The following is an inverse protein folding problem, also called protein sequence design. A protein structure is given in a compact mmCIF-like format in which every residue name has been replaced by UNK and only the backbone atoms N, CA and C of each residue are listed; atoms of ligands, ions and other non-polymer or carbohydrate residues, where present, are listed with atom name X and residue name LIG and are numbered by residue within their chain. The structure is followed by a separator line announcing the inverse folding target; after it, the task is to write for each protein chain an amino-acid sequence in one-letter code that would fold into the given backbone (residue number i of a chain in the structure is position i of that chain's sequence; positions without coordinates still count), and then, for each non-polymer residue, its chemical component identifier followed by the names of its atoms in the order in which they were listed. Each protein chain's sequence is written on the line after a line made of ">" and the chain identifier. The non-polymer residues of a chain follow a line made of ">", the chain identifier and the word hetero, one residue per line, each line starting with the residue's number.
data_IF_038011451958
#
_entry.id   IF_038011451958
#
_cell.length_a   1.000
_cell.length_b   1.000
_cell.length_c   1.000
_cell.angle_alpha   90.00
_cell.angle_beta   90.00
_cell.angle_gamma   90.00
#
_symmetry.space_group_name_H-M   'P 1'
#
loop_
_entity.id
_entity.type
_entity.pdbx_description
1 polymer ?
#
# COMPACT_ATOMS: atom_id res chain seq x y z
N UNK A 1 -3.78 -20.07 -22.65
CA UNK A 1 -4.91 -20.13 -21.81
C UNK A 1 -5.82 -18.72 -21.86
N UNK A 2 -6.92 -18.44 -22.85
CA UNK A 2 -7.39 -17.92 -22.83
C UNK A 2 -8.27 -17.67 -21.44
N UNK A 3 -8.18 -16.28 -20.24
CA UNK A 3 -9.14 -16.84 -19.51
C UNK A 3 -10.31 -15.90 -19.76
N UNK A 4 -12.19 -16.87 -18.95
CA UNK A 4 -12.59 -16.57 -20.16
C UNK A 4 -13.33 -15.10 -18.79
N UNK A 5 -13.86 -14.03 -19.30
CA UNK A 5 -14.56 -12.98 -19.22
C UNK A 5 -15.21 -13.39 -17.62
N UNK A 6 -14.20 -12.45 -17.01
CA UNK A 6 -15.05 -12.69 -15.42
C UNK A 6 -16.37 -11.63 -15.20
N UNK A 7 -18.01 -12.35 -15.35
CA UNK A 7 -19.47 -11.54 -15.32
C UNK A 7 -19.33 -10.97 -13.97
N UNK A 8 -19.20 -9.88 -13.59
CA UNK A 8 -19.36 -9.27 -12.33
C UNK A 8 -20.90 -9.64 -11.63
N UNK A 9 -20.35 -10.46 -10.53
CA UNK A 9 -21.60 -10.52 -9.97
C UNK A 9 -21.86 -9.99 -8.55
N UNK A 10 -22.91 -9.20 -8.15
CA UNK A 10 -23.14 -9.05 -6.72
C UNK A 10 -22.63 -9.77 -5.90
N UNK A 11 -21.75 -8.92 -5.16
CA UNK A 11 -21.54 -10.24 -3.51
C UNK A 11 -22.84 -9.69 -2.38
N UNK A 12 -22.68 -10.76 -1.91
CA UNK A 12 -23.76 -10.68 -0.88
C UNK A 12 -23.02 -9.98 0.02
N UNK A 13 -23.98 -8.87 0.95
CA UNK A 13 -23.41 -8.35 1.97
C UNK A 13 -22.46 -8.59 3.37
N UNK A 14 -23.62 -9.71 3.58
CA UNK A 14 -22.57 -10.71 4.57
C UNK A 14 -21.45 -11.52 4.82
N UNK A 15 -21.04 -11.14 3.23
CA UNK A 15 -19.69 -11.92 2.28
C UNK A 15 -18.68 -10.88 2.34
N UNK A 16 -19.38 -9.40 1.44
CA UNK A 16 -18.57 -8.62 2.05
C UNK A 16 -18.05 -8.24 3.01
N UNK A 17 -19.03 -8.43 4.19
CA UNK A 17 -18.25 -7.79 5.51
C UNK A 17 -17.89 -9.20 6.26
N UNK A 18 -17.96 -10.27 6.27
CA UNK A 18 -16.66 -11.21 6.07
C UNK A 18 -15.34 -11.10 4.95
N UNK A 19 -15.31 -10.92 4.13
CA UNK A 19 -13.94 -10.64 3.33
C UNK A 19 -13.59 -9.01 4.55
N UNK A 20 -14.49 -8.08 4.52
CA UNK A 20 -13.71 -7.17 5.65
C UNK A 20 -13.21 -7.32 6.51
N UNK A 21 -13.78 -8.30 7.48
CA UNK A 21 -13.46 -8.81 9.03
C UNK A 21 -11.85 -9.74 8.85
N UNK A 22 -11.56 -10.03 7.67
CA UNK A 22 -10.60 -10.97 7.10
C UNK A 22 -9.16 -10.45 7.72
N UNK A 23 -8.90 -9.00 7.72
CA UNK A 23 -7.63 -8.12 8.05
C UNK A 23 -8.06 -7.73 9.02
N UNK A 24 -6.50 -7.72 10.30
CA UNK A 24 -7.02 -6.46 11.26
C UNK A 24 -6.79 -5.02 10.93
N UNK A 25 -7.62 -4.30 11.81
CA UNK A 25 -7.69 -2.72 11.24
C UNK A 25 -6.58 -2.19 11.42
N UNK A 26 -5.21 -2.63 12.64
CA UNK A 26 -4.20 -2.28 12.05
C UNK A 26 -3.08 -2.37 10.89
N UNK A 27 -3.44 -3.30 10.55
CA UNK A 27 -2.54 -3.91 9.54
C UNK A 27 -3.87 -3.24 7.84
N UNK A 28 -4.73 -3.05 7.98
CA UNK A 28 -5.34 -2.13 6.97
C UNK A 28 -4.69 -0.50 6.80
N UNK A 29 -4.83 -0.02 8.27
CA UNK A 29 -4.42 1.20 8.29
C UNK A 29 -2.95 1.40 8.22
N UNK A 30 -1.95 0.47 8.17
CA UNK A 30 -0.45 0.22 7.60
C UNK A 30 -0.35 0.19 5.98
N UNK A 31 -1.52 -0.51 5.49
CA UNK A 31 -1.51 -0.42 4.00
C UNK A 31 -1.84 0.72 3.31
N UNK A 32 -2.76 1.51 3.99
CA UNK A 32 -3.20 2.65 3.74
C UNK A 32 -2.08 3.75 3.88
N UNK A 33 -0.94 4.12 4.94
CA UNK A 33 0.24 4.36 5.20
C UNK A 33 1.27 4.41 4.49
N UNK A 34 1.34 2.99 4.18
CA UNK A 34 2.61 2.41 3.18
C UNK A 34 2.54 3.02 1.68
N UNK A 35 0.94 2.76 1.04
CA UNK A 35 0.91 3.44 -0.18
C UNK A 35 0.39 4.82 -0.46
N UNK A 36 0.15 5.81 0.79
CA UNK A 36 0.63 7.30 0.76
C UNK A 36 2.05 7.56 1.08
N UNK A 37 2.64 6.70 1.34
CA UNK A 37 4.01 7.22 1.80
C UNK A 37 5.00 6.81 0.62
N UNK A 38 4.89 5.77 -0.06
CA UNK A 38 5.24 5.47 -1.34
C UNK A 38 4.86 6.07 -2.41
N UNK A 39 3.75 7.09 -2.37
CA UNK A 39 3.57 7.97 -3.36
C UNK A 39 3.82 9.11 -3.21
N UNK A 40 4.23 9.85 -1.92
CA UNK A 40 4.97 10.90 -1.60
C UNK A 40 6.32 10.23 -2.05
N UNK A 41 7.52 9.18 -1.10
CA UNK A 41 8.53 9.28 -1.82
C UNK A 41 8.54 9.61 -3.58
N UNK A 42 7.20 9.08 -4.20
CA UNK A 42 7.98 9.17 -5.80
C UNK A 42 7.45 10.25 -5.88
N UNK A 43 6.62 10.88 -5.90
CA UNK A 43 6.54 12.56 -6.00
C UNK A 43 8.31 13.56 -5.72
N UNK A 44 9.20 13.28 -5.01
CA UNK A 44 10.12 14.01 -5.25
C UNK A 44 11.06 13.74 -6.41
N UNK A 45 10.88 14.25 -7.55
CA UNK A 45 12.27 14.00 -8.60
C UNK A 45 13.24 15.04 -8.24
N UNK A 46 14.22 14.26 -8.76
CA UNK A 46 15.62 15.04 -8.89
C UNK A 46 15.89 16.17 -9.76
N UNK A 47 16.66 17.34 -10.04
CA UNK A 47 17.36 17.48 -8.50
C UNK A 47 16.44 17.98 -7.45
N UNK A 48 16.92 17.63 -6.12
CA UNK A 48 16.11 18.05 -5.09
C UNK A 48 16.50 19.12 -4.23
N UNK A 49 15.59 20.29 -3.63
CA UNK A 49 16.50 21.53 -3.04
C UNK A 49 16.82 20.59 -1.28
N UNK A 50 17.12 21.10 -0.76
CA UNK A 50 17.26 20.35 1.01
C UNK A 50 16.10 20.22 1.45
N UNK A 51 15.31 21.13 1.29
CA UNK A 51 13.74 20.62 2.10
C UNK A 51 12.87 19.76 1.40
N UNK A 52 13.26 19.31 -0.18
CA UNK A 52 12.79 18.41 -0.50
C UNK A 52 13.56 17.16 -0.53
N UNK A 53 14.86 17.15 -0.09
CA UNK A 53 15.31 15.96 0.33
C UNK A 53 15.01 15.41 2.21
N UNK A 54 14.72 16.35 2.98
CA UNK A 54 14.49 16.05 4.04
C UNK A 54 13.10 15.44 4.19
N UNK A 55 12.00 16.08 3.29
CA UNK A 55 10.92 15.72 3.10
C UNK A 55 10.65 14.33 2.50
N UNK A 56 11.53 14.00 1.31
CA UNK A 56 11.47 12.73 0.66
C UNK A 56 12.03 11.72 2.04
N UNK A 57 12.87 11.61 2.99
CA UNK A 57 13.80 11.12 3.71
C UNK A 57 12.47 10.77 4.97
N UNK A 58 11.45 11.81 5.56
CA UNK A 58 10.64 11.78 6.07
C UNK A 58 9.86 11.10 5.75
N UNK A 59 9.16 10.74 4.33
CA UNK A 59 8.27 10.21 3.62
C UNK A 59 8.96 8.28 3.60
N UNK A 60 10.25 8.27 3.73
CA UNK A 60 11.16 6.91 3.55
C UNK A 60 11.16 6.20 4.82
N UNK A 61 11.35 7.19 5.81
CA UNK A 61 10.98 6.78 7.33
C UNK A 61 9.41 6.28 7.65
N UNK A 62 9.05 7.08 6.87
CA UNK A 62 6.78 6.72 7.37
C UNK A 62 6.41 5.17 6.73
N UNK A 63 7.30 4.85 5.12
CA UNK A 63 6.90 4.07 4.60
C UNK A 63 7.79 2.53 5.32
N UNK A 64 8.97 2.91 5.54
CA UNK A 64 10.00 2.23 6.29
C UNK A 64 8.96 1.48 7.66
N UNK A 65 8.47 2.23 8.66
CA UNK A 65 7.58 2.54 9.99
C UNK A 65 6.11 1.11 9.35
N UNK A 66 5.71 1.49 8.27
CA UNK A 66 4.09 0.55 7.72
C UNK A 66 4.84 -0.35 7.17
N UNK A 67 5.56 -0.53 6.27
CA UNK A 67 6.10 -2.01 5.99
C UNK A 67 6.22 -2.87 7.04
N UNK A 68 7.01 -2.54 8.35
CA UNK A 68 7.40 -3.20 9.79
C UNK A 68 6.13 -3.91 10.12
N UNK A 69 4.83 -3.71 10.03
CA UNK A 69 3.75 -3.82 10.49
C UNK A 69 3.02 -4.57 9.79
N UNK A 70 3.60 -4.52 8.01
CA UNK A 70 2.94 -5.27 6.98
C UNK A 70 3.95 -6.07 7.07
N UNK A 71 5.32 -6.38 6.90
CA UNK A 71 5.82 -7.27 6.81
C UNK A 71 6.01 -8.12 7.76
N UNK A 72 5.11 -7.93 9.20
CA UNK A 72 4.99 -8.89 10.44
C UNK A 72 4.15 -9.65 10.24
N UNK A 73 3.04 -9.12 9.17
CA UNK A 73 1.73 -9.96 8.88
C UNK A 73 1.59 -11.11 8.07
N UNK A 74 2.44 -10.28 6.77
CA UNK A 74 3.02 -11.06 5.71
C UNK A 74 3.46 -10.53 5.01
N UNK A 75 4.93 -10.67 4.42
CA UNK A 75 6.16 -10.27 3.70
C UNK A 75 5.37 -10.04 2.21
N UNK A 76 4.36 -11.02 1.71
CA UNK A 76 4.10 -10.11 0.07
C UNK A 76 3.61 -9.13 0.30
N UNK A 77 3.10 -8.10 1.51
CA UNK A 77 2.15 -6.60 1.28
C UNK A 77 3.27 -5.71 1.75
N UNK A 78 4.43 -6.15 1.51
CA UNK A 78 5.57 -5.14 1.86
C UNK A 78 5.46 -4.19 0.19
N UNK A 79 5.15 -2.82 0.35
CA UNK A 79 5.39 -1.80 -0.53
C UNK A 79 6.84 -1.26 -0.65
N UNK A 80 7.20 -0.96 -2.11
CA UNK A 80 8.53 -0.73 -2.65
C UNK A 80 8.02 0.87 -3.03
N UNK A 81 8.76 1.79 -3.37
CA UNK A 81 8.67 3.05 -3.77
C UNK A 81 9.01 3.07 -5.30
N UNK A 82 7.75 3.16 -6.28
CA UNK A 82 7.98 3.30 -7.73
C UNK A 82 7.52 1.80 -8.29
N UNK A 83 7.28 1.01 -7.27
CA UNK A 83 6.03 -0.39 -7.78
C UNK A 83 4.28 0.34 -7.59
N UNK A 84 3.87 0.22 -7.99
CA UNK A 84 2.12 0.36 -8.06
C UNK A 84 2.44 -1.04 -7.23
N UNK A 85 1.35 -1.52 -6.46
CA UNK A 85 0.99 -3.02 -6.24
C UNK A 85 -0.19 -3.28 -6.64
N UNK A 86 -0.66 -2.12 -7.50
CA UNK A 86 -1.82 -1.99 -8.27
C UNK A 86 -2.12 -1.46 -9.75
N UNK A 87 -1.66 -1.76 -10.58
CA UNK A 87 -1.99 -1.33 -11.99
C UNK A 87 -1.76 -2.80 -13.27
#
# INVERSE_FOLDING_TARGET
>A
MTASPLVPVPIPDRVAALIGSCMPIGILQAEVDAECAAREVYRFRAPLCAEDQADREHALAALARANKVLGAYNPGLLLRPGRAAWC
#
